data_IF_057739192075
#
_entry.id   IF_057739192075
#
_cell.length_a   1.000
_cell.length_b   1.000
_cell.length_c   1.000
_cell.angle_alpha   90.00
_cell.angle_beta   90.00
_cell.angle_gamma   90.00
#
_symmetry.space_group_name_H-M   'P 1'
#
loop_
_entity.id
_entity.type
_entity.pdbx_description
1 polymer ?
#
# COMPACT_ATOMS: atom_id res chain seq x y z
N UNK A 1 35.32 8.63 -30.24
CA UNK A 1 34.57 8.16 -30.97
C UNK A 1 34.21 6.66 -30.91
N UNK A 2 32.79 6.78 -29.50
CA UNK A 2 32.97 4.97 -28.77
C UNK A 2 32.40 4.28 -29.92
N UNK A 3 32.78 2.84 -29.65
CA UNK A 3 32.55 2.16 -30.57
C UNK A 3 31.16 1.80 -30.31
N UNK A 4 29.83 1.95 -31.72
CA UNK A 4 28.19 1.18 -31.21
C UNK A 4 28.62 -0.08 -30.88
N UNK A 5 29.11 -1.00 -31.38
CA UNK A 5 29.53 -2.26 -31.23
C UNK A 5 29.43 -2.85 -29.59
N UNK A 6 30.36 -2.52 -29.06
CA UNK A 6 30.36 -2.54 -27.45
C UNK A 6 28.97 -2.38 -26.91
N UNK A 7 28.19 -1.26 -27.39
CA UNK A 7 27.41 -0.60 -26.60
C UNK A 7 26.21 -1.87 -26.94
N UNK A 8 26.15 -2.40 -28.10
CA UNK A 8 25.19 -3.20 -28.19
C UNK A 8 25.47 -4.66 -27.54
N UNK A 9 26.68 -4.72 -27.49
CA UNK A 9 27.28 -5.98 -26.85
C UNK A 9 27.22 -5.96 -25.42
N UNK A 10 27.28 -4.91 -24.34
CA UNK A 10 26.56 -4.64 -23.18
C UNK A 10 25.48 -4.83 -22.76
N UNK A 11 24.33 -4.56 -23.41
CA UNK A 11 22.87 -4.36 -23.55
C UNK A 11 22.85 -5.82 -23.79
N UNK A 12 23.23 -6.80 -24.76
CA UNK A 12 22.60 -7.93 -24.94
C UNK A 12 23.32 -9.03 -23.65
N UNK A 13 24.48 -8.59 -23.16
CA UNK A 13 24.87 -9.32 -22.26
C UNK A 13 24.10 -8.85 -20.49
N UNK A 14 23.77 -7.72 -20.72
CA UNK A 14 22.64 -7.62 -19.74
C UNK A 14 21.26 -8.20 -19.57
N UNK A 15 20.91 -8.51 -21.22
CA UNK A 15 19.73 -8.88 -21.18
C UNK A 15 20.06 -10.56 -21.28
N UNK A 16 21.11 -11.08 -21.17
CA UNK A 16 21.60 -12.76 -21.09
C UNK A 16 21.39 -12.77 -19.22
N UNK A 17 22.15 -11.88 -18.80
CA UNK A 17 21.46 -12.03 -17.48
C UNK A 17 20.51 -11.97 -16.54
N UNK A 18 19.32 -11.39 -17.51
CA UNK A 18 18.05 -11.35 -16.91
C UNK A 18 17.61 -12.54 -17.18
N UNK A 19 18.09 -13.48 -18.82
CA UNK A 19 17.17 -14.19 -18.99
C UNK A 19 18.83 -15.42 -19.70
N UNK A 20 18.68 -15.94 -18.05
CA UNK A 20 19.71 -17.46 -18.59
C UNK A 20 18.89 -18.12 -19.46
N UNK A 21 19.66 -18.85 -20.71
CA UNK A 21 19.29 -20.10 -21.77
C UNK A 21 19.48 -20.79 -21.25
N UNK A 22 18.43 -21.93 -21.39
CA UNK A 22 19.04 -23.30 -20.69
C UNK A 22 20.02 -24.32 -21.47
N UNK A 23 21.20 -24.14 -20.61
CA UNK A 23 22.23 -25.36 -20.99
C UNK A 23 21.56 -26.66 -21.06
N UNK A 24 22.32 -27.30 -22.27
CA UNK A 24 21.57 -28.83 -21.87
C UNK A 24 22.72 -29.52 -21.65
N UNK A 25 21.78 -30.05 -20.57
CA UNK A 25 22.81 -30.89 -19.51
C UNK A 25 21.67 -32.29 -19.53
N UNK A 26 21.57 -32.98 -19.84
CA UNK A 26 21.08 -34.92 -19.37
C UNK A 26 19.73 -35.07 -19.80
N UNK A 27 20.00 -35.67 -20.83
CA UNK A 27 18.81 -36.67 -21.24
C UNK A 27 19.20 -37.57 -20.22
N UNK A 28 18.07 -38.13 -19.75
CA UNK A 28 17.84 -39.37 -19.05
C UNK A 28 16.62 -38.91 -17.57
N UNK A 29 15.41 -40.07 -18.31
CA UNK A 29 14.15 -40.07 -18.06
C UNK A 29 13.28 -39.96 -18.06
N UNK A 30 12.04 -40.42 -18.73
CA UNK A 30 10.56 -40.73 -18.95
C UNK A 30 9.86 -39.64 -19.35
N UNK A 31 10.08 -39.98 -20.67
CA UNK A 31 8.78 -39.88 -21.97
C UNK A 31 7.66 -39.63 -21.49
N UNK A 32 6.69 -38.74 -20.46
CA UNK A 32 5.74 -38.57 -20.45
C UNK A 32 5.55 -37.55 -19.40
N UNK A 33 4.45 -36.59 -20.07
CA UNK A 33 4.26 -35.54 -19.24
C UNK A 33 5.13 -33.54 -20.03
N UNK A 34 5.44 -33.88 -21.24
CA UNK A 34 5.96 -33.04 -22.11
C UNK A 34 5.28 -31.78 -21.62
N UNK A 35 3.72 -31.96 -22.13
CA UNK A 35 2.99 -30.60 -22.16
C UNK A 35 2.67 -30.12 -20.30
N UNK A 36 2.53 -30.79 -19.33
CA UNK A 36 2.45 -29.92 -17.98
C UNK A 36 3.88 -29.36 -17.34
N UNK A 37 5.46 -29.76 -18.48
CA UNK A 37 6.57 -29.21 -17.78
C UNK A 37 6.57 -27.43 -18.19
N UNK A 38 5.88 -27.28 -19.54
CA UNK A 38 6.44 -26.11 -20.11
C UNK A 38 4.90 -25.65 -19.55
N UNK A 39 3.97 -25.15 -19.36
CA UNK A 39 3.07 -24.62 -18.57
C UNK A 39 3.95 -23.80 -17.36
N UNK A 40 4.01 -24.59 -16.52
CA UNK A 40 5.43 -24.56 -14.81
C UNK A 40 6.15 -23.85 -15.09
N UNK A 41 6.83 -24.10 -16.14
CA UNK A 41 8.83 -23.40 -16.06
C UNK A 41 8.06 -21.68 -16.16
N UNK A 42 6.52 -21.07 -16.75
CA UNK A 42 6.49 -19.74 -16.78
C UNK A 42 5.92 -19.17 -15.24
N UNK A 43 5.52 -19.75 -14.72
CA UNK A 43 5.03 -19.26 -13.17
C UNK A 43 5.83 -18.87 -12.22
N UNK A 44 6.97 -18.62 -12.21
CA UNK A 44 7.85 -18.05 -11.39
C UNK A 44 8.32 -16.55 -11.84
N UNK A 45 8.60 -16.77 -13.21
CA UNK A 45 8.58 -14.75 -13.70
C UNK A 45 7.03 -14.42 -14.02
N UNK A 46 5.96 -15.03 -13.50
CA UNK A 46 4.71 -14.64 -13.82
C UNK A 46 4.04 -14.13 -12.58
N UNK A 47 4.49 -14.81 -11.23
CA UNK A 47 4.36 -14.39 -9.26
C UNK A 47 4.99 -13.28 -9.45
N UNK A 48 6.38 -13.06 -9.81
CA UNK A 48 7.33 -12.10 -9.54
C UNK A 48 6.80 -10.64 -9.99
N UNK A 49 6.42 -10.69 -11.21
CA UNK A 49 5.83 -9.24 -12.10
C UNK A 49 4.34 -9.07 -11.87
N UNK A 50 3.73 -10.13 -11.34
CA UNK A 50 2.60 -9.98 -10.79
C UNK A 50 2.39 -9.31 -9.19
N UNK A 51 3.18 -9.82 -8.41
CA UNK A 51 3.34 -9.65 -7.03
C UNK A 51 4.11 -7.68 -7.12
N UNK A 52 4.95 -7.41 -7.86
CA UNK A 52 5.29 -5.96 -8.43
C UNK A 52 4.14 -5.14 -8.69
N UNK A 53 3.54 -5.65 -9.57
CA UNK A 53 2.80 -4.51 -9.86
C UNK A 53 1.40 -4.64 -9.01
N UNK A 54 0.99 -5.44 -8.36
CA UNK A 54 0.74 -5.24 -6.82
C UNK A 54 0.63 -4.55 -5.86
N UNK A 55 2.20 -4.90 -5.62
CA UNK A 55 2.84 -3.60 -4.40
C UNK A 55 3.09 -2.41 -5.61
N UNK A 56 2.75 -2.44 -6.92
CA UNK A 56 2.62 -0.63 -7.12
C UNK A 56 1.06 -0.23 -7.11
N UNK A 57 0.00 -0.83 -6.95
CA UNK A 57 -0.98 -0.50 -6.45
C UNK A 57 -1.45 -0.54 -5.41
N UNK A 58 -0.87 -1.17 -4.37
CA UNK A 58 -0.87 -1.04 -2.65
C UNK A 58 -0.57 0.28 -2.55
N UNK A 59 1.10 0.18 -2.85
CA UNK A 59 1.85 1.87 -3.00
C UNK A 59 0.97 2.33 -3.07
N UNK A 60 0.32 2.91 -4.09
CA UNK A 60 -0.58 3.71 -4.77
C UNK A 60 -1.81 4.23 -3.75
N UNK A 61 -2.38 3.38 -3.27
CA UNK A 61 -3.45 3.64 -2.13
C UNK A 61 -2.73 4.40 -0.92
N UNK A 62 -1.74 4.35 -0.55
CA UNK A 62 -0.79 4.93 0.36
C UNK A 62 -0.95 6.52 0.03
N UNK A 63 -0.28 6.28 -1.23
CA UNK A 63 -0.14 7.70 -2.18
C UNK A 63 -1.41 8.54 -2.21
N UNK A 64 -2.72 8.29 -2.99
CA UNK A 64 -3.20 8.75 -2.96
C UNK A 64 -4.42 9.05 -1.39
N UNK A 65 -3.96 8.08 -0.60
CA UNK A 65 -4.40 8.83 0.62
C UNK A 65 -3.82 10.34 1.47
N UNK A 66 -2.49 10.24 0.78
CA UNK A 66 -1.94 11.50 1.29
C UNK A 66 -2.37 12.84 0.34
N UNK A 67 -2.48 12.49 -1.22
CA UNK A 67 -2.79 13.66 -2.31
C UNK A 67 -4.63 14.09 -1.79
N UNK A 68 -4.89 13.15 -1.23
CA UNK A 68 -6.68 13.41 -0.84
C UNK A 68 -7.22 13.74 0.82
N UNK A 69 -5.77 13.93 1.34
CA UNK A 69 -6.29 14.14 3.35
C UNK A 69 -6.67 15.42 3.10
N UNK A 70 -6.41 16.36 2.41
CA UNK A 70 -7.01 17.87 2.63
C UNK A 70 -8.10 18.18 2.37
N UNK A 71 -8.35 17.43 1.69
CA UNK A 71 -9.93 17.34 0.67
C UNK A 71 -11.01 16.94 2.17
N UNK A 72 -10.33 15.98 2.24
CA UNK A 72 -10.97 14.87 3.68
C UNK A 72 -11.22 15.72 4.93
N UNK A 73 -9.97 16.32 5.39
CA UNK A 73 -10.03 17.49 6.02
C UNK A 73 -10.91 18.97 6.23
N UNK A 74 -11.01 19.43 5.20
CA UNK A 74 -11.71 20.18 4.54
C UNK A 74 -13.42 19.66 4.61
N UNK A 75 -13.83 18.29 4.26
CA UNK A 75 -15.66 17.72 3.93
C UNK A 75 -15.63 17.79 5.54
N UNK A 76 -14.92 17.47 5.97
CA UNK A 76 -15.35 17.11 7.48
C UNK A 76 -15.13 18.04 8.45
N UNK A 77 -14.25 18.54 8.43
CA UNK A 77 -13.78 19.88 9.24
C UNK A 77 -13.08 18.94 10.33
N UNK A 78 -12.00 18.31 9.89
CA UNK A 78 -10.91 17.70 11.20
C UNK A 78 -9.86 18.17 11.13
N UNK A 79 -9.37 18.67 12.29
CA UNK A 79 -7.95 19.26 12.85
C UNK A 79 -7.02 18.37 12.02
N UNK A 80 -5.91 18.82 11.20
CA UNK A 80 -4.98 18.46 10.99
C UNK A 80 -4.46 17.50 12.36
N UNK A 81 -3.94 17.68 13.46
CA UNK A 81 -3.59 16.56 14.39
C UNK A 81 -4.43 15.72 14.29
N UNK A 82 -5.81 15.48 14.10
CA UNK A 82 -6.77 14.13 14.17
C UNK A 82 -5.75 13.06 13.21
N UNK A 83 -6.16 14.32 12.09
CA UNK A 83 -5.50 13.42 10.46
C UNK A 83 -4.34 12.70 11.03
N UNK A 84 -3.36 13.59 11.74
CA UNK A 84 -1.82 12.55 12.10
C UNK A 84 -2.31 11.60 12.49
N UNK A 85 -3.22 11.75 14.02
CA UNK A 85 -3.36 10.41 14.95
C UNK A 85 -4.33 9.03 14.29
N UNK A 86 -5.13 9.78 13.06
CA UNK A 86 -5.93 8.30 12.17
C UNK A 86 -4.82 7.52 11.11
N UNK A 87 -3.93 8.42 10.63
CA UNK A 87 -2.44 7.86 9.89
C UNK A 87 -1.82 6.66 10.52
N UNK A 88 -1.59 7.04 12.18
CA UNK A 88 -0.85 6.15 12.96
C UNK A 88 -1.53 5.04 13.45
N UNK A 89 -2.92 4.55 12.80
CA UNK A 89 -3.84 3.47 13.37
C UNK A 89 -2.99 2.01 12.29
N UNK A 90 -2.44 2.77 11.21
CA UNK A 90 -1.80 1.66 10.43
C UNK A 90 -0.56 1.15 10.98
N UNK A 91 0.00 2.28 11.55
CA UNK A 91 1.37 1.29 11.92
C UNK A 91 0.96 0.39 13.80
N UNK A 92 0.53 0.91 14.37
CA UNK A 92 -0.22 0.55 15.92
C UNK A 92 -1.02 -0.73 15.30
N UNK A 93 -1.82 -0.96 14.19
CA UNK A 93 -2.50 -2.58 14.00
C UNK A 93 -1.10 -2.92 13.07
N UNK A 94 0.17 -2.77 12.70
CA UNK A 94 1.14 -3.27 11.79
C UNK A 94 1.92 -3.88 12.99
N UNK A 95 2.21 -3.51 14.01
CA UNK A 95 2.86 -3.63 14.66
C UNK A 95 2.59 -4.57 16.08
N UNK A 96 1.13 -4.57 16.35
CA UNK A 96 0.69 -5.59 16.94
C UNK A 96 0.46 -7.33 16.43
N UNK A 97 0.30 -6.73 14.93
CA UNK A 97 -0.46 -7.80 14.43
C UNK A 97 0.74 -8.65 13.54
N UNK A 98 1.68 -8.03 12.81
CA UNK A 98 2.82 -8.36 12.01
C UNK A 98 3.68 -9.49 12.55
N UNK A 99 4.01 -10.05 14.10
CA UNK A 99 4.67 -10.85 15.09
C UNK A 99 3.46 -11.68 14.30
N UNK A 100 2.36 -11.63 14.94
CA UNK A 100 1.62 -13.02 15.34
C UNK A 100 1.22 -13.60 14.16
N UNK A 101 0.62 -12.52 13.49
CA UNK A 101 0.03 -13.10 12.05
C UNK A 101 1.11 -13.78 10.92
N UNK A 102 2.69 -12.77 10.78
CA UNK A 102 3.59 -13.57 9.96
C UNK A 102 3.93 -14.89 10.56
N UNK A 103 4.00 -15.05 11.88
CA UNK A 103 4.16 -16.86 12.05
C UNK A 103 3.22 -18.00 12.13
N UNK A 104 2.09 -17.84 12.34
CA UNK A 104 1.26 -18.46 11.65
C UNK A 104 0.78 -18.65 10.16
N UNK A 105 0.74 -17.28 9.94
CA UNK A 105 0.56 -17.41 7.96
C UNK A 105 2.03 -18.17 7.75
N UNK A 106 3.23 -17.77 7.52
CA UNK A 106 4.39 -18.33 7.40
C UNK A 106 4.42 -19.41 7.22
N UNK A 107 3.72 -20.77 8.09
CA UNK A 107 3.25 -22.13 8.66
C UNK A 107 2.51 -22.29 7.32
N UNK A 108 1.98 -21.93 7.05
CA UNK A 108 0.39 -22.31 6.26
C UNK A 108 0.18 -21.47 4.97
N UNK A 109 -0.12 -21.52 4.17
CA UNK A 109 -0.17 -21.25 2.78
C UNK A 109 -0.42 -19.68 2.12
N UNK A 110 0.74 -19.79 2.02
CA UNK A 110 1.47 -18.15 2.04
C UNK A 110 0.19 -17.16 1.28
N UNK A 111 0.21 -17.81 -0.34
CA UNK A 111 0.16 -16.68 -1.32
C UNK A 111 -1.60 -16.78 -0.86
N UNK A 112 -2.25 -17.30 -0.02
CA UNK A 112 -3.72 -17.50 0.72
C UNK A 112 -3.94 -16.60 1.57
N UNK A 113 -3.02 -16.50 2.40
CA UNK A 113 -2.45 -15.22 3.70
C UNK A 113 -2.49 -13.93 2.84
N UNK A 114 -1.58 -13.62 1.69
CA UNK A 114 -1.31 -12.60 1.11
C UNK A 114 -2.24 -12.33 0.05
N UNK A 115 -3.47 -13.02 0.08
CA UNK A 115 -4.49 -12.88 -1.31
C UNK A 115 -5.67 -12.31 0.44
N UNK A 116 -5.56 -12.74 1.04
CA UNK A 116 -6.44 -12.12 2.42
C UNK A 116 -5.93 -10.64 2.93
N UNK A 117 -4.86 -10.43 3.07
CA UNK A 117 -3.81 -9.09 3.44
C UNK A 117 -4.26 -7.92 2.20
N UNK A 118 -5.04 -8.61 0.84
CA UNK A 118 -5.12 -8.11 -0.05
C UNK A 118 -6.53 -7.63 -0.01
N UNK A 119 -7.65 -8.40 0.81
CA UNK A 119 -8.94 -7.84 0.36
C UNK A 119 -9.15 -7.11 2.07
N UNK A 120 -7.94 -7.67 3.06
CA UNK A 120 -7.97 -6.51 4.14
C UNK A 120 -7.53 -4.98 3.30
N UNK A 121 -6.87 -4.82 2.39
CA UNK A 121 -6.82 -3.51 1.77
C UNK A 121 -8.01 -2.97 0.90
N UNK A 122 -8.53 -3.67 0.30
CA UNK A 122 -9.82 -3.51 -0.23
C UNK A 122 -10.71 -3.37 0.68
N UNK A 123 -10.83 -3.84 1.71
CA UNK A 123 -11.93 -3.32 2.55
C UNK A 123 -11.40 -1.74 3.29
N UNK A 124 -10.06 -1.49 3.70
CA UNK A 124 -9.44 -0.17 3.86
C UNK A 124 -10.44 0.93 2.98
N UNK A 125 -10.07 0.91 1.53
CA UNK A 125 -10.43 1.30 0.49
C UNK A 125 -11.87 2.05 0.42
N UNK A 126 -12.21 0.70 0.71
CA UNK A 126 -14.11 0.95 0.88
C UNK A 126 -14.72 1.47 2.21
N UNK A 127 -13.73 1.27 3.32
CA UNK A 127 -14.06 1.89 4.54
C UNK A 127 -13.73 3.51 4.31
N UNK A 128 -12.72 3.74 3.87
CA UNK A 128 -12.57 5.08 3.72
C UNK A 128 -12.87 5.69 2.37
N UNK A 129 -13.80 5.34 1.68
CA UNK A 129 -14.69 5.93 0.93
C UNK A 129 -16.28 6.15 1.24
N UNK A 130 -16.45 5.20 2.70
CA UNK A 130 -17.89 5.03 2.61
C UNK A 130 -18.02 6.56 3.77
N UNK A 131 -17.35 7.31 3.93
CA UNK A 131 -18.09 8.33 4.81
C UNK A 131 -19.02 9.33 3.58
N UNK A 132 -17.83 8.99 2.50
CA UNK A 132 -19.12 10.00 1.73
C UNK A 132 -20.16 9.28 1.34
N UNK A 133 -20.52 8.18 1.27
CA UNK A 133 -21.73 7.33 0.99
C UNK A 133 -22.79 7.36 2.28
N UNK A 134 -22.48 7.89 3.26
CA UNK A 134 -22.88 8.33 4.71
C UNK A 134 -23.66 9.55 5.15
N UNK A 135 -22.67 10.44 4.47
CA UNK A 135 -22.76 11.73 4.67
C UNK A 135 -22.86 12.66 3.71
N UNK A 136 -23.16 12.35 2.31
CA UNK A 136 -22.93 12.75 1.45
C UNK A 136 -21.93 13.93 0.93
N UNK A 137 -21.80 14.76 0.15
CA UNK A 137 -21.27 15.96 -0.50
C UNK A 137 -20.99 16.93 0.90
N UNK A 138 -22.07 17.14 1.63
CA UNK A 138 -22.27 18.60 2.25
C UNK A 138 -23.24 19.74 1.70
N UNK A 139 -23.82 20.38 2.83
CA UNK A 139 -24.56 21.21 2.04
C UNK A 139 -23.92 22.57 1.48
N UNK A 140 -22.57 23.02 2.25
CA UNK A 140 -21.51 23.60 0.92
C UNK A 140 -21.57 23.66 0.29
N UNK A 141 -21.29 22.19 -0.35
CA UNK A 141 -20.54 21.64 -1.51
C UNK A 141 -22.18 21.72 -2.24
N UNK A 142 -23.23 21.36 -2.04
CA UNK A 142 -24.47 21.35 -2.13
C UNK A 142 -24.48 22.97 -3.01
N UNK A 143 -24.82 24.07 -1.90
CA UNK A 143 -25.29 25.43 -2.02
C UNK A 143 -24.15 26.06 -3.43
N UNK A 144 -22.70 25.39 -3.74
CA UNK A 144 -22.06 25.96 -4.73
C UNK A 144 -22.29 25.21 -6.52
N UNK A 145 -23.53 24.47 -6.16
CA UNK A 145 -24.32 24.02 -7.62
C UNK A 145 -24.89 25.04 -8.25
N UNK A 146 -25.39 25.07 -9.53
CA UNK A 146 -27.00 25.64 -10.10
C UNK A 146 -27.54 24.95 -9.57
N UNK A 147 -27.64 24.01 -9.47
CA UNK A 147 -29.20 23.16 -8.91
C UNK A 147 -29.82 23.28 -7.53
N UNK A 148 -28.75 23.35 -6.57
CA UNK A 148 -29.11 23.74 -5.74
C UNK A 148 -28.53 25.21 -5.02
N UNK A 149 -27.81 26.05 -5.51
CA UNK A 149 -27.52 27.33 -5.40
C UNK A 149 -28.31 27.91 -5.81
N UNK A 150 -28.81 29.07 -4.44
CA UNK A 150 -29.64 30.13 -4.79
C UNK A 150 -30.29 31.03 -6.15
N UNK A 151 -31.26 30.98 -6.43
CA UNK A 151 -31.27 31.27 -7.35
C UNK A 151 -31.30 33.17 -7.05
N UNK A 152 -30.77 34.00 -7.88
CA UNK A 152 -30.04 35.27 -8.09
C UNK A 152 -31.33 36.07 -7.52
N UNK A 153 -32.67 35.62 -7.49
CA UNK A 153 -33.84 35.78 -7.56
C UNK A 153 -34.62 36.27 -6.36
N UNK A 154 -33.85 35.61 -5.36
CA UNK A 154 -34.60 35.33 -4.16
C UNK A 154 -33.58 36.88 -3.08
N UNK A 155 -34.19 37.69 -2.70
CA UNK A 155 -33.73 38.86 -1.91
C UNK A 155 -33.23 38.45 -0.14
N UNK A 156 -34.42 37.50 0.10
CA UNK A 156 -34.25 36.83 1.34
C UNK A 156 -32.63 36.03 1.46
N UNK A 157 -32.60 35.15 0.35
CA UNK A 157 -31.20 34.88 0.32
C UNK A 157 -29.91 35.08 -0.06
N UNK A 158 -30.03 36.15 -0.42
CA UNK A 158 -28.86 37.75 -0.91
C UNK A 158 -28.31 37.92 0.72
N UNK A 159 -29.47 38.17 1.38
CA UNK A 159 -29.46 39.07 3.10
C UNK A 159 -29.01 37.68 3.66
N UNK A 160 -29.01 36.43 3.79
CA UNK A 160 -28.57 35.35 4.65
C UNK A 160 -27.32 35.42 4.03
N UNK A 161 -27.04 35.61 2.67
CA UNK A 161 -25.72 34.76 2.15
C UNK A 161 -24.56 36.22 2.64
N UNK A 162 -25.20 37.08 2.43
CA UNK A 162 -24.17 38.86 3.08
C UNK A 162 -24.01 38.31 4.45
N UNK A 163 -25.13 38.16 5.30
CA UNK A 163 -24.60 37.85 6.61
C UNK A 163 -23.53 36.66 7.17
N UNK A 164 -23.91 35.62 6.36
CA UNK A 164 -22.14 34.61 6.58
C UNK A 164 -21.36 35.22 5.91
N UNK A 165 -21.14 36.00 4.57
CA UNK A 165 -19.98 36.40 4.54
C UNK A 165 -19.51 37.43 5.07
N UNK A 166 -20.14 37.98 6.15
CA UNK A 166 -19.73 39.44 6.96
C UNK A 166 -19.37 38.21 8.62
N UNK A 167 -19.87 37.26 8.72
CA UNK A 167 -19.27 36.30 9.46
C UNK A 167 -18.17 35.83 9.88
N UNK A 168 -17.56 35.23 8.12
CA UNK A 168 -16.39 34.98 7.72
C UNK A 168 -15.37 35.59 7.71
N UNK A 169 -15.93 37.15 7.00
CA UNK A 169 -14.78 38.23 7.08
C UNK A 169 -14.30 38.75 8.58
N UNK A 170 -12.68 38.59 8.44
CA UNK A 170 -11.73 38.93 9.73
C UNK A 170 -12.55 40.99 9.95
N UNK A 171 -13.70 40.81 11.00
CA UNK A 171 -13.77 42.41 11.40
C UNK A 171 -12.83 42.76 11.94
N UNK A 172 -12.54 44.24 11.30
CA UNK A 172 -11.35 45.08 11.19
C UNK A 172 -11.37 46.27 12.91
N UNK A 173 -13.22 45.95 13.30
CA UNK A 173 -13.38 46.81 14.45
C UNK A 173 -12.98 46.22 15.98
N UNK A 174 -11.86 45.95 16.40
CA UNK A 174 -11.35 45.74 18.05
C UNK A 174 -12.21 45.66 19.06
N UNK A 175 -13.60 46.34 18.97
CA UNK A 175 -13.79 46.76 20.12
C UNK A 175 -15.30 45.51 20.64
N UNK A 176 -15.29 44.99 19.40
CA UNK A 176 -16.54 43.73 20.39
C UNK A 176 -15.27 42.44 21.10
N UNK A 177 -15.70 42.14 22.32
CA UNK A 177 -14.89 41.00 22.93
C UNK A 177 -14.60 40.09 21.90
N UNK A 178 -13.56 38.74 22.62
CA UNK A 178 -12.89 37.88 22.32
C UNK A 178 -13.47 37.20 21.49
N UNK A 179 -14.55 36.92 20.61
CA UNK A 179 -15.34 35.50 20.40
C UNK A 179 -14.23 34.56 20.31
N UNK A 180 -14.45 33.64 21.29
CA UNK A 180 -14.12 32.54 21.16
C UNK A 180 -14.80 31.77 19.90
N UNK A 181 -13.61 31.45 19.09
CA UNK A 181 -13.43 30.81 17.91
C UNK A 181 -14.50 29.88 18.38
N UNK A 182 -15.52 29.01 18.61
CA UNK A 182 -16.26 28.08 18.60
C UNK A 182 -15.53 27.06 17.61
N UNK A 183 -14.39 26.25 17.55
CA UNK A 183 -14.07 25.52 17.34
C UNK A 183 -15.27 24.15 17.00
N UNK A 184 -15.74 24.55 15.79
CA UNK A 184 -16.74 23.41 15.29
C UNK A 184 -16.08 21.95 15.64
N UNK A 185 -16.52 21.75 16.25
CA UNK A 185 -16.19 19.88 16.49
C UNK A 185 -16.23 19.44 15.51
N UNK A 186 -15.43 18.98 14.91
CA UNK A 186 -15.32 18.02 13.20
C UNK A 186 -16.47 16.85 13.62
N UNK A 187 -16.79 16.43 13.37
CA UNK A 187 -17.97 14.90 12.83
C UNK A 187 -16.81 14.31 13.72
N UNK A 188 -17.41 13.25 14.47
CA UNK A 188 -16.38 12.69 15.01
C UNK A 188 -16.60 11.19 14.27
N UNK A 189 -17.61 10.71 13.98
CA UNK A 189 -17.95 9.75 13.13
C UNK A 189 -17.13 9.37 12.03
N UNK A 190 -16.70 10.18 10.80
CA UNK A 190 -16.35 10.11 10.08
C UNK A 190 -14.44 9.90 10.59
N UNK A 191 -13.98 10.55 11.21
CA UNK A 191 -12.55 10.34 12.13
C UNK A 191 -12.59 8.70 12.55
N UNK A 192 -13.73 8.30 13.59
CA UNK A 192 -13.93 7.08 13.86
C UNK A 192 -13.53 5.93 12.72
N UNK A 193 -14.23 6.10 11.71
CA UNK A 193 -14.32 5.39 10.33
C UNK A 193 -13.23 5.57 9.52
N UNK A 194 -12.20 6.47 8.98
CA UNK A 194 -11.03 6.72 8.53
C UNK A 194 -10.36 5.59 9.69
N UNK A 195 -10.04 5.84 11.20
CA UNK A 195 -9.24 5.12 11.90
C UNK A 195 -9.27 3.54 11.75
N UNK A 196 -10.41 3.39 12.01
CA UNK A 196 -10.80 1.47 11.25
C UNK A 196 -10.24 1.31 10.11
N UNK A 197 -10.47 2.33 9.03
CA UNK A 197 -9.82 1.89 8.17
C UNK A 197 -8.23 1.67 7.96
N UNK A 198 -7.39 2.58 8.62
CA UNK A 198 -6.06 2.44 8.82
C UNK A 198 -5.71 1.23 9.36
N UNK A 199 -6.56 0.99 10.52
CA UNK A 199 -6.59 -0.26 11.29
C UNK A 199 -6.53 -1.86 10.77
N UNK A 200 -7.30 -1.47 9.80
CA UNK A 200 -7.88 -2.52 8.65
C UNK A 200 -6.15 -2.66 7.69
N UNK A 201 -5.72 -1.63 7.23
CA UNK A 201 -4.84 -1.51 6.36
C UNK A 201 -3.31 -1.77 6.95
N UNK A 202 -3.14 -1.43 8.11
CA UNK A 202 -1.94 -2.77 8.66
C UNK A 202 -2.28 -4.25 8.90
N UNK A 203 -3.62 -4.48 8.59
CA UNK A 203 -3.10 -5.81 9.16
C UNK A 203 -2.70 -6.26 7.44
N UNK A 204 -3.61 -5.72 6.35
CA UNK A 204 -2.96 -6.52 5.13
C UNK A 204 -1.67 -5.91 4.77
N UNK A 205 -1.31 -4.24 4.94
CA UNK A 205 0.43 -4.21 5.21
C UNK A 205 1.60 -5.09 5.15
N UNK A 206 0.72 -5.63 6.87
CA UNK A 206 1.61 -6.54 7.36
C UNK A 206 2.41 -8.02 6.45
N UNK A 207 0.99 -8.99 6.64
CA UNK A 207 0.90 -9.96 5.46
C UNK A 207 1.49 -9.85 4.18
N UNK A 208 1.21 -8.87 3.82
CA UNK A 208 1.33 -8.34 1.97
C UNK A 208 3.13 -8.87 1.94
N UNK A 209 3.94 -7.63 2.92
CA UNK A 209 5.40 -7.27 3.17
C UNK A 209 6.18 -8.34 3.48
N UNK A 210 5.78 -9.21 4.50
CA UNK A 210 6.38 -10.51 5.29
C UNK A 210 6.14 -11.64 4.65
N UNK A 211 5.23 -11.91 4.22
CA UNK A 211 4.99 -13.38 3.21
C UNK A 211 5.34 -13.10 2.17
N UNK A 212 5.26 -12.05 1.50
CA UNK A 212 5.36 -11.95 0.09
C UNK A 212 6.87 -12.14 -0.14
N UNK A 213 7.62 -11.31 0.57
CA UNK A 213 9.46 -11.59 0.23
C UNK A 213 9.83 -13.28 0.77
N UNK A 214 9.14 -13.82 1.79
CA UNK A 214 9.32 -15.12 2.40
C UNK A 214 8.67 -16.05 1.70
N UNK A 215 7.76 -15.87 0.57
CA UNK A 215 7.25 -16.67 -0.12
C UNK A 215 8.30 -16.50 -1.79
N UNK A 216 8.98 -15.82 -2.04
CA UNK A 216 10.03 -15.28 -2.90
C UNK A 216 11.47 -16.23 -2.14
N UNK A 217 11.71 -16.18 -1.00
CA UNK A 217 12.89 -16.35 -0.75
C UNK A 217 12.45 -18.27 -1.00
N UNK A 218 11.68 -18.63 -0.37
CA UNK A 218 11.46 -20.27 -0.02
C UNK A 218 11.01 -20.70 -2.08
N UNK A 219 10.62 -20.04 -2.97
CA UNK A 219 10.61 -20.20 -4.19
C UNK A 219 11.60 -20.61 -4.58
N UNK A 220 13.01 -19.45 -4.83
CA UNK A 220 14.07 -19.55 -5.96
C UNK A 220 15.27 -19.94 -4.99
N UNK A 221 15.91 -19.61 -5.58
CA UNK A 221 17.66 -20.15 -5.34
C UNK A 221 18.10 -18.97 -4.60
N UNK A 222 18.20 -19.48 -3.72
CA UNK A 222 18.74 -18.05 -2.50
C UNK A 222 20.18 -16.85 -3.43
N UNK A 223 20.64 -17.52 -4.45
CA UNK A 223 21.60 -16.16 -5.00
C UNK A 223 20.95 -15.44 -6.13
N UNK A 224 19.59 -16.29 -5.93
CA UNK A 224 18.99 -14.95 -6.88
C UNK A 224 17.84 -14.29 -6.56
N UNK A 225 17.41 -14.75 -5.18
CA UNK A 225 16.34 -13.77 -4.26
C UNK A 225 16.64 -12.05 -3.61
N UNK A 226 17.93 -11.98 -4.10
CA UNK A 226 18.06 -10.46 -3.80
C UNK A 226 17.32 -9.31 -4.98
N UNK A 227 18.09 -9.92 -5.84
CA UNK A 227 17.87 -9.57 -6.94
C UNK A 227 16.40 -9.55 -7.63
N UNK A 228 15.52 -10.31 -7.18
CA UNK A 228 14.04 -11.08 -7.16
C UNK A 228 13.55 -9.80 -6.12
N UNK A 229 13.89 -9.41 -5.26
CA UNK A 229 13.21 -9.08 -4.29
C UNK A 229 13.37 -7.34 -4.62
N UNK A 230 15.00 -6.92 -5.00
CA UNK A 230 15.02 -5.77 -5.46
C UNK A 230 14.11 -4.90 -6.83
N UNK A 231 13.68 -5.96 -7.94
CA UNK A 231 12.62 -6.01 -8.75
C UNK A 231 11.14 -5.42 -8.23
N UNK A 232 10.99 -6.49 -7.29
CA UNK A 232 9.92 -5.76 -6.92
C UNK A 232 9.32 -4.60 -6.02
N UNK A 233 10.51 -4.00 -5.67
CA UNK A 233 10.93 -3.06 -5.02
C UNK A 233 10.92 -1.76 -5.83
N UNK A 234 11.72 -2.08 -6.79
CA UNK A 234 11.54 -1.22 -8.02
C UNK A 234 10.35 -0.87 -8.68
N UNK A 235 9.42 -1.58 -8.82
CA UNK A 235 7.98 -1.91 -9.52
C UNK A 235 7.52 -1.63 -8.46
N UNK A 236 7.33 -1.30 -7.05
CA UNK A 236 6.29 -0.88 -6.08
C UNK A 236 7.00 0.51 -5.91
N UNK A 237 8.00 1.35 -6.02
CA UNK A 237 8.32 2.75 -6.35
C UNK A 237 7.56 3.31 -7.21
N UNK A 238 7.07 2.80 -8.62
CA UNK A 238 6.39 3.77 -9.65
C UNK A 238 4.92 3.47 -8.75
N UNK A 239 4.61 2.98 -7.89
CA UNK A 239 2.76 3.17 -7.10
C UNK A 239 2.79 4.28 -6.92
N UNK A 240 3.30 5.04 -5.99
CA UNK A 240 3.21 6.87 -5.62
C UNK A 240 3.69 7.27 -6.40
N UNK A 241 4.02 7.57 -8.01
CA UNK A 241 3.50 8.26 -8.98
C UNK A 241 2.19 8.10 -9.56
N UNK A 242 1.88 6.84 -9.19
CA UNK A 242 0.34 6.42 -9.60
C UNK A 242 -0.87 7.05 -9.13
N UNK A 243 -0.67 7.10 -7.62
CA UNK A 243 -1.07 7.12 -6.55
C UNK A 243 -1.31 8.65 -6.01
N UNK A 244 -0.77 9.71 -6.90
CA UNK A 244 -0.74 10.84 -6.64
C UNK A 244 -1.05 11.33 -7.88
N UNK A 245 -1.04 10.70 -9.24
CA UNK A 245 -1.49 10.87 -10.78
C UNK A 245 -3.14 10.90 -10.20
N UNK A 246 -3.44 9.59 -9.91
CA UNK A 246 -5.11 9.42 -9.69
C UNK A 246 -5.43 10.55 -8.77
N UNK A 247 -4.96 10.76 -7.37
CA UNK A 247 -5.59 11.98 -6.79
C UNK A 247 -5.89 13.34 -7.76
N UNK A 248 -4.67 13.35 -8.73
CA UNK A 248 -4.31 14.84 -8.79
C UNK A 248 -5.68 14.86 -10.15
N UNK A 249 -6.09 13.64 -10.86
CA UNK A 249 -7.51 13.54 -11.59
C UNK A 249 -8.93 13.56 -11.18
N UNK A 250 -8.78 12.67 -10.18
CA UNK A 250 -10.07 12.53 -9.39
C UNK A 250 -10.49 13.70 -8.52
N UNK A 251 -9.67 14.58 -7.96
CA UNK A 251 -9.86 15.58 -7.50
C UNK A 251 -10.29 16.89 -8.22
N UNK A 252 -10.19 16.57 -9.54
CA UNK A 252 -10.35 18.43 -10.70
C UNK A 252 -11.77 17.65 -11.30
N UNK A 253 -12.48 16.41 -10.80
CA UNK A 253 -13.61 16.40 -10.68
C UNK A 253 -14.76 16.67 -9.64
N UNK A 254 -15.68 17.51 -9.86
CA UNK A 254 -16.21 17.87 -8.60
C UNK A 254 -17.17 16.69 -7.43
N UNK A 255 -17.36 16.80 -6.08
CA UNK A 255 -17.50 15.82 -5.24
C UNK A 255 -18.53 15.27 -5.97
N UNK A 256 -19.80 15.85 -5.97
CA UNK A 256 -20.75 15.19 -6.78
C UNK A 256 -20.95 15.79 -8.60
N UNK A 257 -20.00 14.39 -9.24
CA UNK A 257 -19.96 14.24 -10.44
C UNK A 257 -21.32 14.41 -11.18
N UNK A 258 -22.64 13.78 -10.92
CA UNK A 258 -24.13 14.77 -11.51
C UNK A 258 -24.18 16.34 -11.17
N UNK A 259 -23.69 17.00 -10.77
CA UNK A 259 -24.17 18.48 -10.47
C UNK A 259 -23.17 19.36 -11.18
N UNK A 260 -23.70 20.69 -11.91
CA UNK A 260 -22.34 21.44 -11.75
C UNK A 260 -22.47 22.40 -11.12
N UNK A 261 -20.81 22.69 -10.79
CA UNK A 261 -20.14 23.57 -9.94
C UNK A 261 -20.27 24.94 -10.39
N UNK A 262 -20.86 25.87 -9.94
CA UNK A 262 -20.75 27.40 -10.25
C UNK A 262 -19.27 27.96 -10.38
N UNK A 263 -18.78 26.98 -9.30
CA UNK A 263 -17.38 27.88 -9.67
C UNK A 263 -16.21 26.93 -9.60
N UNK A 264 -15.19 27.43 -10.21
CA UNK A 264 -13.88 26.58 -10.93
C UNK A 264 -12.73 25.95 -9.83
N UNK A 265 -12.57 24.77 -10.56
CA UNK A 265 -11.20 24.28 -9.30
C UNK A 265 -9.99 25.05 -9.37
N UNK A 266 -9.95 26.34 -9.08
CA UNK A 266 -9.22 27.43 -8.63
C UNK A 266 -9.67 27.90 -7.10
N UNK A 267 -10.99 28.09 -7.13
CA UNK A 267 -11.64 28.33 -6.17
C UNK A 267 -10.66 27.57 -4.75
N UNK A 268 -10.72 28.27 -3.71
CA UNK A 268 -10.27 27.38 -2.63
C UNK A 268 -11.58 26.90 -2.11
N UNK A 269 -13.04 27.10 -2.40
CA UNK A 269 -13.75 26.29 -1.75
C UNK A 269 -14.33 25.26 -2.57
N UNK A 270 -13.22 24.80 -3.61
CA UNK A 270 -13.72 23.48 -4.39
C UNK A 270 -13.42 22.25 -3.60
N UNK A 271 -14.54 21.15 -3.71
CA UNK A 271 -14.35 19.90 -3.35
C UNK A 271 -14.05 18.98 -4.30
N UNK A 272 -12.97 18.42 -4.68
CA UNK A 272 -12.78 17.00 -5.44
C UNK A 272 -13.58 15.99 -5.63
N UNK A 273 -14.12 14.77 -6.32
CA UNK A 273 -14.35 13.85 -5.92
C UNK A 273 -13.38 12.51 -5.37
N UNK A 274 -12.77 13.10 -3.76
CA UNK A 274 -11.74 12.04 -3.63
C UNK A 274 -12.03 10.33 -2.88
N UNK A 275 -13.38 10.85 -3.10
CA UNK A 275 -14.09 8.87 -3.18
C UNK A 275 -13.67 8.08 -4.01
N UNK A 276 -14.25 8.79 -5.52
CA UNK A 276 -13.85 8.04 -6.17
C UNK A 276 -12.65 7.17 -6.87
N UNK A 277 -11.31 7.84 -6.68
CA UNK A 277 -10.44 6.99 -6.85
C UNK A 277 -10.28 5.77 -5.74
N UNK A 278 -10.90 5.82 -4.31
CA UNK A 278 -10.91 4.89 -3.54
C UNK A 278 -11.39 3.68 -3.77
N UNK A 279 -12.85 3.88 -4.74
CA UNK A 279 -13.55 2.66 -5.52
C UNK A 279 -12.78 2.03 -6.63
N UNK A 280 -11.70 2.59 -7.60
CA UNK A 280 -10.75 2.23 -8.20
C UNK A 280 -9.97 1.30 -7.80
N UNK A 281 -9.18 1.81 -7.10
CA UNK A 281 -8.58 1.29 -5.87
C UNK A 281 -8.37 0.01 -5.63
N UNK A 282 -9.68 -0.10 -5.16
CA UNK A 282 -10.85 -1.16 -4.72
C UNK A 282 -10.61 -2.06 -5.39
N UNK A 283 -11.27 -1.70 -7.01
CA UNK A 283 -11.84 -2.48 -7.93
C UNK A 283 -10.55 -3.24 -7.82
N UNK A 284 -10.16 -2.64 -8.77
CA UNK A 284 -8.19 -3.28 -9.15
C UNK A 284 -7.31 -3.92 -8.08
N UNK A 285 -7.37 -3.56 -6.48
CA UNK A 285 -7.32 -4.46 -5.78
C UNK A 285 -7.59 -5.92 -5.29
N UNK A 286 -9.11 -5.82 -5.28
CA UNK A 286 -9.84 -7.06 -5.48
C UNK A 286 -9.63 -7.90 -6.44
N UNK A 287 -9.51 -7.41 -7.84
CA UNK A 287 -8.83 -8.44 -9.09
C UNK A 287 -7.58 -9.13 -8.95
N UNK A 288 -6.86 -8.43 -8.41
CA UNK A 288 -5.37 -8.79 -8.42
C UNK A 288 -5.01 -9.91 -6.82
N UNK A 289 -6.04 -9.42 -5.53
CA UNK A 289 -6.35 -10.42 -4.28
C UNK A 289 -7.13 -11.91 -4.67
N UNK A 290 -7.56 -11.83 -5.79
CA UNK A 290 -8.58 -12.76 -6.25
C UNK A 290 -7.57 -13.99 -7.11
N UNK A 291 -6.73 -13.43 -7.80
CA UNK A 291 -5.96 -13.68 -8.97
C UNK A 291 -4.82 -14.62 -7.34
N UNK A 292 -4.19 -13.55 -6.80
CA UNK A 292 -3.28 -14.18 -5.62
C UNK A 292 -3.29 -14.95 -5.30
N UNK A 293 -4.52 -15.53 -4.56
CA UNK A 293 -5.05 -16.86 -3.97
C UNK A 293 -4.89 -17.85 -4.69
N UNK A 294 -5.07 -17.93 -5.73
CA UNK A 294 -5.21 -19.36 -6.91
C UNK A 294 -3.44 -19.39 -6.79
N UNK A 295 -2.43 -19.21 -6.53
CA UNK A 295 -1.23 -19.52 -6.54
C UNK A 295 -0.72 -20.71 -5.72
N UNK A 296 0.27 -21.63 -5.87
CA UNK A 296 0.31 -22.97 -5.48
C UNK A 296 0.56 -22.44 -4.32
N UNK A 297 0.81 -22.97 -3.22
CA UNK A 297 1.84 -23.39 -1.85
C UNK A 297 3.29 -23.22 -2.35
N UNK A 298 3.46 -24.11 -3.15
CA UNK A 298 5.21 -24.33 -3.14
C UNK A 298 5.01 -24.25 -4.85
N UNK A 299 5.89 -23.62 -5.54
CA UNK A 299 6.31 -23.64 -6.95
C UNK A 299 6.78 -25.20 -6.99
N UNK A 300 6.88 -25.34 -8.40
CA UNK A 300 7.05 -27.12 -8.95
C UNK A 300 8.54 -27.09 -8.67
N UNK A 301 9.21 -26.30 -8.90
CA UNK A 301 10.83 -26.22 -8.76
C UNK A 301 11.37 -26.23 -7.55
N UNK A 302 10.46 -25.40 -6.37
CA UNK A 302 10.68 -25.65 -4.61
C UNK A 302 10.39 -26.67 -4.23
N UNK A 303 9.83 -27.50 -5.14
CA UNK A 303 8.79 -28.68 -4.68
C UNK A 303 9.93 -29.67 -5.13
N UNK A 304 10.02 -29.56 -6.19
CA UNK A 304 10.90 -30.97 -6.51
C UNK A 304 12.52 -31.06 -5.70
N UNK A 305 12.65 -29.55 -5.30
CA UNK A 305 14.02 -29.43 -5.02
C UNK A 305 14.00 -29.85 -3.29
N UNK A 306 12.89 -30.21 -2.38
CA UNK A 306 12.56 -30.16 -1.33
C UNK A 306 12.85 -31.60 -1.47
N UNK A 307 12.17 -32.47 -2.27
CA UNK A 307 11.75 -33.75 -2.97
C UNK A 307 13.41 -34.59 -2.58
N UNK A 308 13.83 -33.68 -3.68
CA UNK A 308 15.32 -34.45 -4.01
C UNK A 308 16.56 -34.54 -2.67
N UNK A 309 16.06 -32.72 -1.69
CA UNK A 309 17.05 -32.78 -0.35
C UNK A 309 16.60 -33.73 0.72
N UNK A 310 15.09 -34.29 0.38
CA UNK A 310 14.21 -35.25 1.44
C UNK A 310 15.05 -36.53 1.11
N UNK A 311 15.16 -37.19 -0.14
CA UNK A 311 15.40 -38.34 -0.20
C UNK A 311 16.96 -38.19 0.14
N UNK A 312 18.06 -36.83 -0.70
CA UNK A 312 19.68 -37.41 -0.22
C UNK A 312 19.60 -37.83 1.73
N UNK A 313 18.51 -37.14 2.13
CA UNK A 313 18.97 -36.76 3.48
C UNK A 313 18.41 -38.29 4.20
N UNK A 314 16.99 -39.39 3.41
CA UNK A 314 17.38 -40.64 3.38
C UNK A 314 18.45 -41.44 2.96
N UNK A 315 19.42 -41.04 2.50
CA UNK A 315 20.47 -41.59 1.89
C UNK A 315 21.80 -41.60 2.89
N UNK A 316 21.42 -40.60 3.59
CA UNK A 316 22.33 -40.38 4.21
C UNK A 316 23.67 -39.05 3.93
N UNK A 317 23.33 -38.66 3.09
CA UNK A 317 24.42 -37.62 2.06
C UNK A 317 23.86 -36.43 2.68
N UNK A 318 25.36 -35.66 2.66
CA UNK A 318 25.46 -34.37 3.03
C UNK A 318 24.20 -33.52 2.79
N UNK A 319 23.45 -32.62 3.10
CA UNK A 319 22.63 -31.25 2.41
C UNK A 319 23.35 -30.18 1.89
N UNK A 320 23.23 -30.42 0.52
CA UNK A 320 23.58 -29.34 -0.07
C UNK A 320 23.46 -27.80 0.07
N UNK A 321 21.63 -27.56 0.79
CA UNK A 321 21.57 -26.36 1.16
C UNK A 321 21.43 -26.58 2.96
N UNK A 322 21.56 -26.11 3.97
CA UNK A 322 20.78 -25.84 4.98
C UNK A 322 19.08 -25.52 4.73
N UNK A 323 18.55 -26.45 4.97
CA UNK A 323 16.74 -26.11 4.68
C UNK A 323 16.27 -26.68 5.96
N UNK A 324 15.97 -25.32 6.16
CA UNK A 324 15.26 -25.17 7.82
C UNK A 324 14.33 -25.11 7.59
N UNK A 325 13.26 -25.92 7.04
CA UNK A 325 12.02 -26.55 6.83
C UNK A 325 11.52 -26.68 8.41
N UNK A 326 11.06 -25.90 8.88
CA UNK A 326 10.28 -25.95 10.49
C UNK A 326 9.13 -26.69 10.15
N UNK A 327 9.13 -27.73 10.14
CA UNK A 327 7.64 -28.68 9.56
C UNK A 327 6.41 -28.46 11.02
N UNK A 328 7.34 -28.05 12.12
CA UNK A 328 6.51 -27.79 13.34
C UNK A 328 5.55 -27.39 13.21
N UNK A 329 4.31 -27.88 13.75
CA UNK A 329 3.25 -27.34 13.63
C UNK A 329 2.96 -25.63 14.38
N UNK A 330 1.63 -24.37 14.18
CA UNK A 330 2.08 -23.34 15.08
C UNK A 330 1.80 -23.96 16.37
N UNK A 331 2.34 -22.91 17.46
CA UNK A 331 2.47 -22.85 18.57
C UNK A 331 2.64 -21.44 19.32
N UNK A 332 1.77 -21.52 19.82
CA UNK A 332 1.80 -19.82 20.68
C UNK A 332 3.41 -19.67 21.80
N UNK A 333 4.06 -21.21 22.29
CA UNK A 333 4.55 -21.74 22.99
C UNK A 333 5.92 -21.36 22.04
N UNK A 334 5.95 -22.26 21.00
CA UNK A 334 6.70 -22.24 19.74
C UNK A 334 7.70 -20.80 19.27
N UNK A 335 5.99 -19.67 19.30
CA UNK A 335 5.83 -18.37 19.08
C UNK A 335 6.96 -17.65 20.01
N UNK A 336 6.68 -17.53 21.27
CA UNK A 336 7.36 -17.00 22.34
C UNK A 336 9.10 -17.59 22.38
N UNK A 337 8.99 -19.19 22.66
CA UNK A 337 10.65 -19.16 22.61
C UNK A 337 10.91 -19.20 21.43
N UNK A 338 10.53 -18.77 19.77
CA UNK A 338 11.38 -18.38 18.71
C UNK A 338 11.31 -16.64 19.18
N UNK A 339 10.69 -15.93 20.11
CA UNK A 339 11.02 -15.04 19.42
C UNK A 339 11.56 -14.15 20.95
N UNK A 340 12.16 -14.84 21.75
CA UNK A 340 12.86 -14.98 23.11
C UNK A 340 14.27 -15.02 22.42
N UNK A 341 14.46 -15.96 21.36
CA UNK A 341 15.93 -16.22 21.15
C UNK A 341 16.13 -15.12 19.75
N UNK A 342 15.05 -14.51 18.90
CA UNK A 342 15.29 -13.16 18.53
C UNK A 342 16.14 -12.30 19.48
N UNK A 343 15.62 -12.20 20.18
CA UNK A 343 15.85 -11.03 21.55
C UNK A 343 16.93 -11.03 22.23
N UNK A 344 17.41 -12.41 22.32
CA UNK A 344 19.10 -13.12 22.87
C UNK A 344 20.05 -12.90 21.23
N UNK A 345 19.61 -12.35 20.28
CA UNK A 345 20.68 -12.60 18.91
C UNK A 345 21.38 -10.87 19.15
N UNK A 346 22.40 -10.59 20.05
CA UNK A 346 23.08 -9.35 19.40
C UNK A 346 23.19 -8.87 18.35
N UNK A 347 23.52 -9.37 16.95
CA UNK A 347 23.07 -9.28 15.95
C UNK A 347 22.14 -8.45 15.48
N UNK A 348 20.82 -9.35 15.71
CA UNK A 348 19.79 -8.81 15.73
C UNK A 348 19.21 -7.61 16.32
N UNK A 349 19.56 -7.30 17.50
CA UNK A 349 19.14 -6.26 18.10
C UNK A 349 20.14 -5.29 17.77
N UNK A 350 21.19 -5.01 17.19
CA UNK A 350 22.22 -4.12 16.99
C UNK A 350 21.15 -3.60 15.41
N UNK A 351 20.95 -4.58 14.40
CA UNK A 351 20.64 -4.12 13.19
C UNK A 351 19.53 -3.61 13.03
N UNK A 352 18.53 -4.22 14.22
CA UNK A 352 17.08 -3.35 13.96
C UNK A 352 17.56 -2.09 14.83
N UNK A 353 18.64 -1.98 15.91
CA UNK A 353 18.61 -0.51 16.57
C UNK A 353 19.30 0.81 15.47
N UNK A 354 20.22 -0.04 14.66
CA UNK A 354 20.60 0.42 13.51
C UNK A 354 19.84 1.00 12.52
N UNK A 355 19.04 0.41 12.21
CA UNK A 355 17.40 1.06 11.62
C UNK A 355 16.67 1.69 12.01
N UNK A 356 16.21 1.96 13.16
CA UNK A 356 15.52 2.81 13.70
C UNK A 356 16.43 4.26 13.88
N UNK A 357 17.84 4.15 13.60
CA UNK A 357 18.28 5.26 13.78
C UNK A 357 18.52 5.88 12.40
N UNK A 358 18.71 5.40 11.29
CA UNK A 358 18.69 5.07 10.15
C UNK A 358 17.18 5.58 9.36
N UNK A 359 15.95 5.34 9.84
CA UNK A 359 14.83 5.60 9.66
C UNK A 359 14.77 7.14 10.38
N UNK A 360 15.12 7.60 11.90
CA UNK A 360 14.94 8.79 12.27
C UNK A 360 15.28 9.77 11.46
N UNK A 361 16.72 9.64 11.13
CA UNK A 361 17.66 10.33 10.40
C UNK A 361 17.02 10.76 8.97
N UNK A 362 16.20 9.94 8.23
CA UNK A 362 15.56 10.16 7.32
C UNK A 362 14.64 10.81 7.39
N UNK A 363 13.73 10.79 8.29
CA UNK A 363 12.16 11.48 8.70
C UNK A 363 12.85 12.95 8.88
N UNK A 364 13.98 13.02 9.70
CA UNK A 364 14.60 14.18 10.33
C UNK A 364 14.92 15.60 8.48
N UNK A 365 15.95 14.23 7.58
CA UNK A 365 16.51 15.01 6.60
C UNK A 365 15.07 15.78 5.90
N UNK A 366 14.09 14.74 5.28
CA UNK A 366 12.71 14.96 4.96
C UNK A 366 11.95 16.35 5.60
N UNK A 367 11.93 16.12 6.88
CA UNK A 367 11.49 17.94 7.23
C UNK A 367 12.31 19.02 7.22
N UNK A 368 13.71 18.87 7.28
CA UNK A 368 14.44 19.75 6.70
C UNK A 368 14.16 20.39 5.75
N UNK A 369 14.52 19.19 4.53
CA UNK A 369 13.99 19.75 3.03
C UNK A 369 12.69 20.46 2.86
N UNK A 370 11.51 20.10 3.26
CA UNK A 370 10.20 20.43 3.39
C UNK A 370 10.72 22.34 3.95
N UNK A 371 10.94 22.45 4.78
CA UNK A 371 11.15 23.65 6.07
C UNK A 371 12.11 24.61 4.41
N UNK A 372 13.39 24.08 4.18
CA UNK A 372 13.62 24.97 2.90
C UNK A 372 13.17 25.26 1.74
N UNK A 373 11.90 24.14 1.48
CA UNK A 373 11.12 24.99 0.45
C UNK A 373 10.33 25.45 0.30
N UNK A 374 9.90 25.66 1.82
CA UNK A 374 8.84 26.54 2.06
C UNK A 374 9.50 28.38 2.45
N UNK A 375 11.04 28.06 2.47
CA UNK A 375 11.53 29.76 2.44
C UNK A 375 11.89 30.19 0.83
N UNK A 376 11.36 29.35 0.02
CA UNK A 376 11.64 29.73 -1.15
C UNK A 376 10.07 29.69 -1.87
#
# INVERSE_FOLDING_TARGET
MWDRKKLIFMKVYQWKLFFPSASPTKRFLCKSNHHHHHHQLKLIPLFRVFYGIVGSIFSATYAYFNGTITTIEKRYKIPSRNTGFISTGNDISSLFISAILAYYAGKSHRPRWIGFGLFTIVAFCLLTALPHFLYGPGEQALSLTKEYGASENDEATLEVLELENQKTLCRTNLTAGIAECELEEGNLAPQVLLFLGQLVAGVGQSLYYTLGAAYIDDNVKKSKTPALISLSYFLRLLGPAGGYALASFCLKIYISPELTPSITNKDPRWLGAWWMGWLILAASLFSFAFIMCMFPKQLPRAALRKRIASERRKRGMRALEPEAADETPASISDMLVTFKRLLKNIVFLLNNLASIFYYFGWVWLLQIMKNFSNFY
#
